data_IF_450423581692
#
_entry.id   IF_450423581692
#
_cell.length_a   1.000
_cell.length_b   1.000
_cell.length_c   1.000
_cell.angle_alpha   90.00
_cell.angle_beta   90.00
_cell.angle_gamma   90.00
#
_symmetry.space_group_name_H-M   'P 1'
#
loop_
_entity.id
_entity.type
_entity.pdbx_description
1 polymer ?
#
# COMPACT_ATOMS: atom_id res chain seq x y z
N UNK A 1 -22.26 -4.47 -7.10
CA UNK A 1 -21.58 -3.01 -5.68
C UNK A 1 -21.35 -1.88 -6.30
N UNK A 2 -22.06 -0.61 -5.94
CA UNK A 2 -21.60 0.27 -6.23
C UNK A 2 -20.51 0.70 -6.24
N UNK A 3 -19.76 1.73 -7.35
CA UNK A 3 -18.57 1.99 -7.06
C UNK A 3 -18.41 3.18 -5.99
N UNK A 4 -17.33 3.32 -5.27
CA UNK A 4 -17.15 4.22 -4.46
C UNK A 4 -17.17 5.47 -4.80
N UNK A 5 -17.58 6.54 -3.99
CA UNK A 5 -18.15 7.85 -3.78
C UNK A 5 -16.88 8.58 -4.60
N UNK A 6 -16.35 9.72 -5.63
CA UNK A 6 -15.41 9.88 -6.05
C UNK A 6 -15.04 11.32 -4.86
N UNK A 7 -13.84 11.45 -4.67
CA UNK A 7 -13.54 12.62 -4.09
C UNK A 7 -12.27 13.40 -4.86
N UNK A 8 -11.93 14.56 -4.92
CA UNK A 8 -10.82 15.26 -5.47
C UNK A 8 -9.84 14.80 -4.77
N UNK A 9 -8.63 14.96 -5.99
CA UNK A 9 -7.13 14.14 -5.58
C UNK A 9 -6.02 14.39 -3.94
N UNK A 10 -6.50 16.11 -3.42
CA UNK A 10 -6.16 16.57 -2.56
C UNK A 10 -7.41 16.30 -0.98
N UNK A 11 -8.53 15.04 -1.17
CA UNK A 11 -8.88 14.39 0.12
C UNK A 11 -7.91 13.31 -0.17
N UNK A 12 -8.04 12.66 1.27
CA UNK A 12 -7.51 11.40 1.53
C UNK A 12 -8.29 10.12 1.44
N UNK A 13 -9.64 10.51 1.32
CA UNK A 13 -10.51 9.41 1.31
C UNK A 13 -10.20 9.31 -0.03
N UNK A 14 -10.35 10.09 -1.33
CA UNK A 14 -9.85 9.23 -2.21
C UNK A 14 -8.84 8.59 -2.60
N UNK A 15 -7.52 8.70 -1.90
CA UNK A 15 -6.21 7.73 -1.63
C UNK A 15 -6.63 6.41 -0.97
N UNK A 16 -7.63 6.89 -0.47
CA UNK A 16 -8.10 5.51 0.88
C UNK A 16 -9.07 4.25 -0.03
N UNK A 17 -9.79 4.66 -0.79
CA UNK A 17 -11.05 4.41 -1.88
C UNK A 17 -9.84 4.09 -3.31
N UNK A 18 -8.97 4.03 -3.06
CA UNK A 18 -7.93 3.50 -4.50
C UNK A 18 -6.92 2.52 -3.53
N UNK A 19 -6.34 2.67 -2.15
CA UNK A 19 -5.82 2.01 -1.41
C UNK A 19 -6.78 0.38 -1.41
N UNK A 20 -8.02 0.42 -0.62
CA UNK A 20 -8.89 -0.48 -0.84
C UNK A 20 -9.16 -0.93 -1.77
N UNK A 21 -9.56 -0.60 -3.11
CA UNK A 21 -9.37 -0.99 -4.54
C UNK A 21 -8.24 -1.73 -4.66
N UNK A 22 -6.67 -1.64 -4.21
CA UNK A 22 -5.95 -2.57 -4.26
C UNK A 22 -5.85 -3.18 -3.59
N UNK A 23 -6.01 -3.44 -2.74
CA UNK A 23 -6.39 -4.69 -1.36
C UNK A 23 -7.37 -5.40 -2.22
N UNK A 24 -8.71 -5.47 -2.49
CA UNK A 24 -9.46 -5.73 -2.97
C UNK A 24 -8.33 -6.98 -3.98
N UNK A 25 -8.28 -6.27 -5.05
CA UNK A 25 -7.54 -7.06 -6.27
C UNK A 25 -6.64 -7.69 -5.92
N UNK A 26 -5.52 -7.24 -4.67
CA UNK A 26 -4.70 -8.26 -4.01
C UNK A 26 -4.59 -9.72 -3.97
N UNK A 27 -6.21 -9.48 -2.97
CA UNK A 27 -6.59 -10.40 -2.10
C UNK A 27 -7.83 -11.53 -3.39
N UNK A 28 -7.56 -11.23 -4.26
CA UNK A 28 -8.63 -12.21 -5.15
C UNK A 28 -7.84 -12.35 -6.38
N UNK A 29 -7.46 -14.17 -6.12
CA UNK A 29 -6.25 -14.72 -6.33
C UNK A 29 -7.51 -15.20 -7.53
N UNK A 30 -6.87 -14.93 -8.96
CA UNK A 30 -7.35 -15.13 -10.10
C UNK A 30 -6.69 -15.88 -10.81
N UNK A 31 -7.32 -17.16 -11.35
CA UNK A 31 -6.51 -18.02 -12.35
C UNK A 31 -5.63 -17.80 -13.46
N UNK A 32 -4.29 -17.83 -12.89
CA UNK A 32 -3.41 -17.43 -14.52
C UNK A 32 -2.95 -15.99 -13.76
N UNK A 33 -3.47 -15.48 -12.56
CA UNK A 33 -2.70 -14.16 -12.28
C UNK A 33 -1.18 -14.65 -11.23
N UNK A 34 -0.10 -14.18 -11.67
CA UNK A 34 0.97 -14.40 -10.62
C UNK A 34 1.03 -13.97 -9.30
N UNK A 35 1.56 -14.95 -8.32
CA UNK A 35 1.61 -13.84 -7.22
C UNK A 35 1.86 -12.37 -6.93
N UNK A 36 3.18 -12.50 -8.04
CA UNK A 36 4.34 -11.21 -7.77
C UNK A 36 2.91 -9.78 -8.55
N UNK A 37 1.86 -9.71 -9.10
CA UNK A 37 1.15 -9.05 -8.84
C UNK A 37 -0.07 -8.68 -8.29
N UNK A 38 -0.59 -9.64 -7.71
CA UNK A 38 -0.89 -9.85 -6.38
C UNK A 38 0.02 -9.01 -4.90
N UNK A 39 1.25 -9.57 -5.21
CA UNK A 39 1.94 -8.82 -4.45
C UNK A 39 2.04 -7.04 -4.57
N UNK A 40 2.52 -6.94 -5.96
CA UNK A 40 2.58 -5.51 -6.35
C UNK A 40 1.30 -4.50 -6.12
N UNK A 41 0.11 -5.49 -5.93
CA UNK A 41 -1.55 -5.12 -5.57
C UNK A 41 -1.03 -4.64 -4.25
N UNK A 42 -0.88 -5.89 -3.22
CA UNK A 42 -1.05 -5.28 -1.76
C UNK A 42 0.33 -4.26 -1.28
N UNK A 43 1.32 -3.84 -2.36
CA UNK A 43 2.48 -2.91 -2.35
C UNK A 43 1.76 -1.35 -2.38
N UNK A 44 0.59 -1.40 -3.66
CA UNK A 44 0.13 -0.19 -3.74
C UNK A 44 -1.00 0.31 -3.27
N UNK A 45 -1.78 -0.75 -2.76
CA UNK A 45 -2.55 -0.68 -1.23
C UNK A 45 -2.01 0.08 -0.43
N UNK A 46 -0.63 -0.55 0.60
CA UNK A 46 0.14 0.08 1.70
C UNK A 46 0.64 1.56 1.33
N UNK A 47 1.07 1.62 -0.22
CA UNK A 47 1.43 3.11 -0.49
C UNK A 47 0.36 4.07 -0.73
N UNK A 48 -0.62 3.65 -1.10
CA UNK A 48 -1.61 4.82 -1.19
C UNK A 48 -2.23 4.99 0.37
N UNK A 49 -2.09 3.91 1.02
CA UNK A 49 -2.90 4.29 2.47
C UNK A 49 -1.80 5.50 3.06
N UNK A 50 -0.76 5.08 3.38
CA UNK A 50 0.03 6.20 3.69
C UNK A 50 0.32 7.33 2.96
N UNK A 51 0.11 7.30 1.56
CA UNK A 51 0.22 8.41 0.98
C UNK A 51 -2.00 9.40 1.45
N UNK A 52 -2.77 8.70 1.64
CA UNK A 52 -3.85 9.08 2.34
C UNK A 52 -2.98 10.06 3.52
N UNK A 53 -2.48 9.22 4.04
CA UNK A 53 -2.42 10.28 5.41
C UNK A 53 -1.21 11.35 5.46
N UNK A 54 -0.35 11.37 4.91
CA UNK A 54 0.57 12.30 4.16
C UNK A 54 -0.72 13.47 3.33
N UNK A 55 -1.62 13.39 3.17
CA UNK A 55 -2.38 14.01 2.47
C UNK A 55 -3.14 14.80 3.48
N UNK A 56 -3.87 14.30 4.37
CA UNK A 56 -4.59 14.64 5.82
C UNK A 56 -3.71 15.62 6.38
N UNK A 57 -2.25 15.45 6.67
CA UNK A 57 -1.40 15.56 6.83
C UNK A 57 -1.01 16.96 6.64
N UNK A 58 -1.33 17.22 5.33
CA UNK A 58 -0.79 18.73 4.40
C UNK A 58 0.85 18.44 3.85
N UNK A 59 1.28 17.11 3.93
CA UNK A 59 2.22 16.79 3.52
C UNK A 59 2.42 16.65 2.02
N UNK A 60 3.61 17.27 1.34
CA UNK A 60 3.92 17.56 0.16
C UNK A 60 4.94 15.85 0.14
N UNK A 61 4.60 14.65 -1.01
CA UNK A 61 5.17 13.56 -0.94
C UNK A 61 6.53 13.26 -2.14
N UNK A 62 7.45 12.86 -2.69
CA UNK A 62 8.10 12.56 -3.73
C UNK A 62 7.18 11.29 -4.69
N UNK A 63 6.88 11.75 -5.89
CA UNK A 63 6.53 10.05 -6.81
C UNK A 63 7.77 9.11 -6.51
N UNK A 64 7.84 8.08 -5.65
CA UNK A 64 8.39 7.34 -5.32
C UNK A 64 7.61 5.94 -4.38
N UNK A 65 8.23 4.76 -5.00
CA UNK A 65 7.66 3.66 -4.63
C UNK A 65 8.28 3.20 -3.10
N UNK A 66 9.08 3.89 -2.56
CA UNK A 66 10.14 3.44 -1.26
C UNK A 66 9.18 3.70 -0.12
N UNK A 67 8.38 2.96 0.47
CA UNK A 67 7.41 3.25 1.58
C UNK A 67 8.13 3.30 3.01
N UNK A 68 9.48 2.94 2.76
CA UNK A 68 10.74 3.24 4.72
C UNK A 68 10.66 4.76 4.07
N UNK A 69 10.97 5.58 2.98
CA UNK A 69 10.66 6.59 2.82
C UNK A 69 10.01 7.81 2.98
N UNK A 70 8.54 7.36 2.30
CA UNK A 70 7.29 7.68 3.04
C UNK A 70 7.29 7.75 3.97
N UNK A 71 7.71 6.74 5.19
CA UNK A 71 6.98 6.64 6.71
C UNK A 71 7.85 7.71 7.25
N UNK A 72 9.19 7.50 6.92
CA UNK A 72 10.24 8.33 7.63
C UNK A 72 9.84 9.75 7.39
N UNK A 73 9.14 10.47 6.23
CA UNK A 73 8.46 11.57 6.06
C UNK A 73 7.54 12.36 7.19
N UNK A 74 6.56 10.81 7.12
CA UNK A 74 5.27 10.66 8.12
C UNK A 74 5.83 11.10 9.65
N UNK A 75 7.08 10.33 9.99
CA UNK A 75 7.70 10.42 11.57
C UNK A 75 8.03 11.56 11.96
N UNK A 76 8.68 12.34 10.63
CA UNK A 76 9.73 13.63 10.91
C UNK A 76 8.56 14.60 10.96
N UNK A 77 6.84 14.78 10.73
CA UNK A 77 5.86 15.59 10.85
C UNK A 77 5.25 15.59 12.07
N UNK A 78 5.70 14.18 12.78
CA UNK A 78 5.36 13.66 13.94
C UNK A 78 4.43 12.58 14.54
N UNK A 79 4.26 11.88 13.31
CA UNK A 79 3.46 11.11 13.02
C UNK A 79 3.90 9.92 13.60
N UNK A 80 2.81 9.12 14.41
CA UNK A 80 3.51 7.84 15.21
C UNK A 80 3.17 6.62 14.21
N UNK A 81 4.38 5.76 13.71
CA UNK A 81 4.25 5.05 13.19
C UNK A 81 4.53 3.13 14.08
N UNK A 82 3.52 2.78 13.87
CA UNK A 82 3.52 1.23 14.84
C UNK A 82 4.01 0.18 13.96
N UNK A 83 4.79 -0.62 14.94
CA UNK A 83 5.46 -1.30 14.56
C UNK A 83 4.79 -2.53 13.15
N UNK A 84 3.52 -3.08 13.56
CA UNK A 84 2.69 -3.82 12.36
C UNK A 84 3.13 -2.68 10.70
N UNK A 85 2.71 -1.14 11.39
CA UNK A 85 2.79 -0.17 9.58
C UNK A 85 4.25 -0.09 9.15
N UNK A 86 5.26 0.18 10.31
CA UNK A 86 7.18 -0.50 9.46
C UNK A 86 6.62 -1.13 8.84
N UNK A 87 6.97 -2.54 9.00
CA UNK A 87 6.81 -3.82 7.89
C UNK A 87 6.63 -3.59 6.41
N UNK A 88 5.49 -2.45 6.03
CA UNK A 88 5.67 -1.87 4.88
C UNK A 88 6.91 -1.52 3.98
N UNK A 89 7.60 -1.38 4.91
CA UNK A 89 8.87 -1.52 4.06
C UNK A 89 9.46 -2.26 3.44
N UNK A 90 8.92 -3.32 3.47
CA UNK A 90 9.38 -5.14 2.70
C UNK A 90 8.48 -5.16 1.80
N UNK A 91 7.85 -4.32 1.32
CA UNK A 91 6.53 -4.68 0.48
C UNK A 91 6.93 -3.74 -0.68
N UNK A 92 8.40 -2.72 -0.65
CA UNK A 92 8.73 -1.67 -1.41
C UNK A 92 9.86 -2.34 -2.88
N UNK A 93 9.91 -4.13 -2.80
CA UNK A 93 10.72 -4.72 -3.50
C UNK A 93 9.12 -5.36 -4.76
N UNK A 94 8.75 -5.33 -4.30
CA UNK A 94 7.17 -5.95 -5.52
C UNK A 94 6.64 -4.59 -6.10
N UNK A 95 7.18 -3.35 -6.21
CA UNK A 95 7.36 -2.12 -7.01
C UNK A 95 7.53 -2.07 -7.86
N UNK A 96 8.73 -3.02 -8.35
CA UNK A 96 9.65 -3.37 -9.03
C UNK A 96 9.59 -5.03 -9.68
N UNK A 97 9.46 -5.75 -8.80
CA UNK A 97 9.60 -7.21 -9.30
C UNK A 97 7.97 -7.41 -10.25
N UNK A 98 7.68 -6.96 -10.52
CA UNK A 98 6.76 -7.87 -11.52
C UNK A 98 7.10 -7.17 -12.96
N UNK A 99 8.14 -6.32 -13.13
CA UNK A 99 8.71 -5.49 -13.94
C UNK A 99 9.73 -6.29 -15.27
N UNK A 100 10.33 -6.90 -14.47
CA UNK A 100 11.63 -7.65 -14.63
C UNK A 100 11.53 -9.35 -14.32
N UNK A 101 10.75 -10.53 -14.32
CA UNK A 101 10.98 -12.04 -14.52
C UNK A 101 12.25 -12.50 -14.03
N UNK A 102 13.20 -11.73 -14.64
CA UNK A 102 14.70 -12.42 -14.08
C UNK A 102 15.24 -11.54 -12.90
N UNK A 103 14.49 -10.90 -12.31
CA UNK A 103 15.39 -10.10 -10.92
C UNK A 103 15.31 -11.01 -9.74
N UNK A 104 14.54 -11.83 -9.54
CA UNK A 104 14.12 -12.18 -8.32
C UNK A 104 13.83 -13.48 -8.60
N UNK A 105 13.80 -14.50 -7.09
CA UNK A 105 13.05 -15.44 -7.40
C UNK A 105 11.70 -15.50 -7.54
N UNK A 106 10.77 -16.38 -7.74
CA UNK A 106 9.14 -16.32 -7.61
C UNK A 106 8.47 -16.48 -6.43
N UNK A 107 7.79 -15.74 -6.17
CA UNK A 107 6.74 -15.13 -4.94
C UNK A 107 6.44 -16.25 -4.40
N UNK A 108 6.48 -16.59 -3.13
CA UNK A 108 5.93 -17.75 -2.47
C UNK A 108 4.49 -17.64 -1.66
N UNK A 109 3.90 -18.38 -1.71
CA UNK A 109 3.05 -18.07 -0.89
C UNK A 109 2.98 -17.74 0.20
N UNK A 110 3.64 -17.70 1.11
CA UNK A 110 4.05 -17.79 2.24
C UNK A 110 4.45 -15.90 2.09
N UNK A 111 5.24 -15.63 0.91
CA UNK A 111 5.52 -14.55 1.11
C UNK A 111 3.97 -13.28 1.16
N UNK A 112 3.16 -14.04 -0.75
CA UNK A 112 2.00 -13.40 -0.63
C UNK A 112 1.09 -13.35 0.48
N UNK A 113 1.02 -14.13 1.36
CA UNK A 113 0.01 -13.82 2.48
C UNK A 113 1.09 -12.80 3.64
N UNK A 114 1.51 -12.91 3.69
CA UNK A 114 2.96 -12.02 4.59
C UNK A 114 2.36 -10.78 3.70
N UNK A 115 2.51 -10.21 2.73
CA UNK A 115 2.18 -9.23 2.17
C UNK A 115 0.75 -8.64 2.19
N UNK A 116 0.11 -9.84 2.13
CA UNK A 116 -1.80 -9.25 2.28
C UNK A 116 -1.92 -8.59 4.06
N UNK A 117 -1.05 -9.34 5.00
CA UNK A 117 -1.32 -8.75 6.13
C UNK A 117 -0.94 -7.71 6.38
N UNK A 118 0.19 -7.52 5.74
CA UNK A 118 1.09 -6.05 5.86
C UNK A 118 -0.21 -4.59 5.65
N UNK A 119 -0.14 -5.18 4.32
CA UNK A 119 -1.44 -4.22 3.58
C UNK A 119 -2.76 -3.79 4.27
N UNK A 120 -2.87 -4.90 5.01
CA UNK A 120 -3.85 -4.81 5.59
C UNK A 120 -4.02 -4.05 7.24
N UNK A 121 -2.80 -4.00 7.73
CA UNK A 121 -2.15 -3.29 8.90
C UNK A 121 -2.27 -1.78 8.57
N UNK A 122 -1.68 -1.46 7.25
CA UNK A 122 -1.26 -0.14 7.12
C UNK A 122 -2.68 0.38 6.88
N UNK A 123 -3.86 -0.19 6.19
CA UNK A 123 -4.92 0.42 5.69
C UNK A 123 -5.91 -0.01 7.16
N UNK A 124 -5.73 -0.14 7.87
CA UNK A 124 -6.58 -0.31 9.33
C UNK A 124 -5.90 1.15 10.19
N UNK A 125 -4.56 0.92 10.03
CA UNK A 125 -3.74 2.45 10.21
C UNK A 125 -4.43 3.60 9.91
N UNK A 126 -4.53 3.82 8.61
CA UNK A 126 -4.83 4.85 7.84
C UNK A 126 -6.47 5.13 7.99
N UNK A 127 -7.28 4.03 7.78
CA UNK A 127 -8.71 4.23 8.21
C UNK A 127 -8.92 4.72 9.74
N UNK A 128 -7.99 4.40 10.48
CA UNK A 128 -8.11 5.09 12.00
C UNK A 128 -7.34 6.70 12.21
N UNK A 129 -7.20 7.30 11.14
CA UNK A 129 -6.77 8.74 10.71
C UNK A 129 -7.43 9.64 10.39
N UNK A 130 -8.67 8.50 8.97
CA UNK A 130 -8.94 9.36 8.14
C UNK A 130 -10.96 9.30 8.21
N UNK A 131 -10.82 7.90 9.12
CA UNK A 131 -12.64 7.91 8.90
C UNK A 131 -12.93 8.34 10.71
#
# INVERSE_FOLDING_TARGET
MKPPERFPSDDPREWMNRAQSDLIQAKNEVPGVYLENLCFNAQQAAEKAIKAVMVLRGIEFPYIHDLTRLMSMLESSGETIPTPVRRAAALTRYAVQTRYPSLEEPVTAQEYTEAIAIAEAVIRWAEERIL
#
